data_IF_797742112155
#
_entry.id   IF_797742112155
#
_cell.length_a   1.000
_cell.length_b   1.000
_cell.length_c   1.000
_cell.angle_alpha   90.00
_cell.angle_beta   90.00
_cell.angle_gamma   90.00
#
_symmetry.space_group_name_H-M   'P 1'
#
loop_
_entity.id
_entity.type
_entity.pdbx_description
1 polymer ?
#
# COMPACT_ATOMS: atom_id res chain seq x y z
N UNK A 1 5.81 -2.29 -30.77
CA UNK A 1 6.52 -2.88 -30.14
C UNK A 1 6.20 -2.56 -28.62
N UNK A 2 5.80 -3.56 -27.83
CA UNK A 2 5.39 -3.33 -26.33
C UNK A 2 6.70 -2.96 -25.50
N UNK A 3 6.20 -2.03 -24.35
CA UNK A 3 7.22 -1.53 -23.50
C UNK A 3 7.20 -2.78 -22.37
N UNK A 4 7.61 -3.50 -21.67
CA UNK A 4 7.83 -4.41 -20.60
C UNK A 4 7.25 -4.11 -18.99
N UNK A 5 6.10 -3.14 -19.48
CA UNK A 5 5.14 -2.96 -18.22
C UNK A 5 4.53 -4.25 -17.31
N UNK A 6 4.61 -4.25 -16.17
CA UNK A 6 3.71 -5.29 -15.70
C UNK A 6 3.01 -4.56 -14.59
N UNK A 7 1.72 -4.67 -14.66
CA UNK A 7 0.62 -3.84 -13.54
C UNK A 7 0.10 -4.94 -12.47
N UNK A 8 0.73 -4.94 -11.38
CA UNK A 8 0.27 -5.45 -10.19
C UNK A 8 -0.32 -5.38 -9.50
N UNK A 9 -2.14 -5.90 -9.21
CA UNK A 9 -2.62 -5.51 -8.25
C UNK A 9 -2.48 -6.34 -6.36
N UNK A 10 -2.87 -5.31 -5.73
CA UNK A 10 -2.36 -6.25 -4.01
C UNK A 10 -3.16 -5.52 -3.34
N UNK A 11 -3.53 -6.00 -1.91
CA UNK A 11 -4.18 -5.57 -1.25
C UNK A 11 -3.04 -5.30 -0.01
N UNK A 12 -3.44 -3.88 0.80
CA UNK A 12 -2.66 -3.49 1.83
C UNK A 12 -3.00 -3.20 2.36
N UNK A 13 -3.04 -2.89 4.22
CA UNK A 13 -3.61 -1.92 5.34
C UNK A 13 -2.43 -1.18 5.65
N UNK A 14 -3.34 -0.25 5.72
CA UNK A 14 -2.44 1.23 6.70
C UNK A 14 -2.68 0.78 8.35
N UNK A 15 -1.16 0.85 8.34
CA UNK A 15 -0.56 0.62 10.15
C UNK A 15 -0.23 1.80 10.79
N UNK A 16 0.39 2.75 9.99
CA UNK A 16 0.38 3.90 10.68
C UNK A 16 0.31 5.54 9.39
N UNK A 17 0.27 6.49 9.98
CA UNK A 17 -0.07 7.75 9.72
C UNK A 17 1.13 8.35 9.73
N UNK A 18 2.22 8.30 9.74
CA UNK A 18 3.29 9.12 9.94
C UNK A 18 4.05 10.63 9.05
N UNK A 19 3.44 10.38 8.00
CA UNK A 19 3.45 11.93 7.11
C UNK A 19 2.56 12.80 7.68
N UNK A 20 2.87 13.66 7.56
CA UNK A 20 2.27 14.92 8.05
C UNK A 20 0.88 15.21 7.57
N UNK A 21 -0.07 15.56 7.68
CA UNK A 21 -1.46 15.46 7.22
C UNK A 21 -1.62 14.22 6.19
N UNK A 22 -1.21 13.11 6.67
CA UNK A 22 -1.78 11.82 5.74
C UNK A 22 -2.92 11.39 6.38
N UNK A 23 -3.11 11.62 7.54
CA UNK A 23 -4.63 11.39 8.17
C UNK A 23 -5.76 11.57 7.15
N UNK A 24 -5.40 12.60 6.23
CA UNK A 24 -6.70 13.02 5.54
C UNK A 24 -6.88 12.23 4.57
N UNK A 25 -6.23 11.14 4.53
CA UNK A 25 -6.21 10.36 3.16
C UNK A 25 -5.78 8.80 3.28
N UNK A 26 -5.35 8.68 4.61
CA UNK A 26 -5.13 6.99 4.72
C UNK A 26 -5.50 6.92 6.17
N UNK A 27 -6.30 5.86 6.47
CA UNK A 27 -6.92 5.61 7.83
C UNK A 27 -6.34 4.37 8.52
N UNK A 28 -5.80 4.31 9.23
CA UNK A 28 -4.97 3.16 10.07
C UNK A 28 -6.34 1.96 10.48
N UNK A 29 -5.93 1.11 9.98
CA UNK A 29 -6.90 -0.26 10.10
C UNK A 29 -7.78 -0.62 8.57
N UNK A 30 -7.42 0.27 7.80
CA UNK A 30 -8.38 0.12 6.35
C UNK A 30 -7.26 -0.46 5.37
N UNK A 31 -8.16 -1.18 4.81
CA UNK A 31 -7.34 -2.15 3.27
C UNK A 31 -7.44 -1.20 2.19
N UNK A 32 -6.28 -0.98 1.52
CA UNK A 32 -6.69 -0.24 0.30
C UNK A 32 -5.96 -1.12 -1.11
N UNK A 33 -6.44 -1.08 -1.71
CA UNK A 33 -5.55 -1.79 -3.12
C UNK A 33 -4.27 -1.08 -3.73
N UNK A 34 -3.71 -1.54 -3.81
CA UNK A 34 -2.19 -1.25 -4.23
C UNK A 34 -1.65 -1.48 -5.54
N UNK A 35 -1.38 -0.52 -6.44
CA UNK A 35 -0.92 -0.72 -7.59
C UNK A 35 0.62 -0.68 -7.86
N UNK A 36 1.40 -2.12 -8.61
CA UNK A 36 2.60 -1.76 -8.64
C UNK A 36 2.71 -1.59 -9.97
N UNK A 37 2.87 -0.88 -10.35
CA UNK A 37 3.93 -0.46 -11.98
C UNK A 37 5.52 -0.53 -12.29
N UNK A 38 5.54 -2.07 -12.81
CA UNK A 38 6.73 -2.20 -13.00
C UNK A 38 7.38 -1.84 -14.33
N UNK A 39 8.27 -0.99 -14.54
CA UNK A 39 8.98 -0.38 -16.08
C UNK A 39 10.08 -1.04 -15.97
N UNK A 40 11.22 -1.31 -17.09
CA UNK A 40 12.39 -1.05 -16.99
C UNK A 40 13.14 -1.51 -15.63
N UNK A 41 12.16 -2.55 -14.78
CA UNK A 41 12.72 -3.15 -13.34
C UNK A 41 13.10 -2.37 -12.56
N UNK A 42 12.46 -1.13 -12.11
CA UNK A 42 11.56 -0.65 -11.33
C UNK A 42 10.50 -0.70 -11.22
N UNK A 43 10.06 -0.87 -9.97
CA UNK A 43 9.04 -0.39 -9.31
C UNK A 43 8.21 0.75 -8.49
N UNK A 44 7.18 0.73 -8.42
CA UNK A 44 6.43 2.37 -8.13
C UNK A 44 5.39 1.41 -7.26
N UNK A 45 4.77 1.74 -6.30
CA UNK A 45 3.75 1.70 -5.60
C UNK A 45 2.61 2.95 -5.54
N UNK A 46 1.27 2.44 -5.44
CA UNK A 46 0.70 3.56 -5.58
C UNK A 46 -0.52 3.26 -4.69
N UNK A 47 -1.32 3.70 -4.12
CA UNK A 47 -2.73 3.69 -3.83
C UNK A 47 -3.47 4.65 -3.84
N UNK A 48 -4.63 4.68 -3.93
CA UNK A 48 -6.24 5.48 -3.69
C UNK A 48 -6.29 5.79 -2.65
N UNK A 49 -6.30 7.22 -2.39
CA UNK A 49 -6.48 7.72 -0.82
C UNK A 49 -8.03 7.54 -0.59
N UNK A 50 -8.54 8.04 0.50
CA UNK A 50 -10.09 8.08 1.26
C UNK A 50 -10.29 9.35 0.75
N UNK A 51 -9.69 10.53 -0.06
CA UNK A 51 -9.81 11.43 -1.00
C UNK A 51 -9.96 11.22 -2.42
N UNK A 52 -10.03 10.47 -2.83
CA UNK A 52 -10.12 9.80 -4.63
C UNK A 52 -8.75 10.32 -5.14
N UNK A 53 -7.79 10.95 -4.15
CA UNK A 53 -6.29 10.99 -5.06
C UNK A 53 -5.32 9.78 -5.17
N UNK A 54 -4.50 9.67 -5.71
CA UNK A 54 -3.57 8.82 -6.66
C UNK A 54 -2.43 8.88 -5.54
N UNK A 55 -1.68 8.44 -4.59
CA UNK A 55 -0.39 8.72 -3.73
C UNK A 55 0.59 7.33 -3.93
N UNK A 56 1.63 8.04 -4.24
CA UNK A 56 3.24 7.41 -4.32
C UNK A 56 3.45 6.89 -2.79
N UNK A 57 3.76 5.66 -2.67
CA UNK A 57 4.70 4.93 -1.54
C UNK A 57 5.45 4.64 -1.70
N UNK A 58 6.64 4.18 -0.96
CA UNK A 58 7.73 3.38 -0.55
C UNK A 58 7.15 1.87 0.27
N UNK A 59 7.48 0.77 -0.24
CA UNK A 59 7.07 -0.57 1.03
C UNK A 59 7.89 -0.37 2.06
N UNK A 60 9.16 -0.18 2.40
CA UNK A 60 9.83 0.24 3.44
C UNK A 60 9.09 1.48 4.56
N UNK A 61 8.81 2.04 4.52
CA UNK A 61 7.85 3.49 4.81
C UNK A 61 7.69 3.16 6.65
N UNK A 62 6.95 1.38 6.44
CA UNK A 62 6.25 1.21 7.61
C UNK A 62 4.67 1.46 7.60
N UNK A 63 4.23 2.56 6.60
CA UNK A 63 2.77 2.65 7.61
C UNK A 63 1.61 1.88 6.18
N UNK A 64 2.54 0.96 5.58
CA UNK A 64 1.44 -0.37 4.83
C UNK A 64 2.38 -1.44 5.17
N UNK A 65 1.40 -2.47 5.28
CA UNK A 65 2.03 -3.77 5.13
C UNK A 65 1.13 -4.58 4.40
N UNK A 66 1.62 -6.14 3.71
CA UNK A 66 0.03 -6.67 3.09
C UNK A 66 -0.43 -6.98 3.65
N UNK A 67 -2.16 -7.28 3.63
CA UNK A 67 -3.01 -7.84 3.77
C UNK A 67 -2.61 -9.42 4.16
N UNK A 68 -2.04 -10.24 4.54
CA UNK A 68 -1.77 -11.41 4.74
C UNK A 68 -0.82 -11.22 5.46
N UNK A 69 0.42 -10.66 5.97
CA UNK A 69 1.10 -10.18 7.09
C UNK A 69 0.05 -9.77 8.10
N UNK A 70 -0.57 -8.55 7.56
CA UNK A 70 -1.72 -7.86 8.51
C UNK A 70 -2.10 -8.96 9.59
N UNK A 71 -2.65 -9.72 9.10
CA UNK A 71 -3.53 -10.75 9.61
C UNK A 71 -2.83 -11.94 10.27
N UNK A 72 -1.85 -11.98 9.73
CA UNK A 72 -0.86 -12.90 11.12
C UNK A 72 -0.42 -12.56 12.17
N UNK A 73 -0.84 -10.66 12.35
CA UNK A 73 -0.32 -10.24 12.98
C UNK A 73 -1.24 -10.13 14.45
N UNK A 74 -2.67 -10.06 13.48
CA UNK A 74 -4.07 -10.39 14.44
C UNK A 74 -4.07 -11.49 14.76
N UNK A 75 -3.60 -12.70 14.15
CA UNK A 75 -4.07 -13.61 14.73
C UNK A 75 -2.45 -13.69 16.33
N UNK A 76 -1.94 -13.26 15.78
CA UNK A 76 -0.65 -13.60 16.70
C UNK A 76 -1.30 -12.95 17.93
N UNK A 77 -1.78 -11.62 17.84
CA UNK A 77 -2.73 -11.11 18.80
C UNK A 77 -3.17 -12.01 20.33
N UNK A 78 -4.13 -12.82 19.46
CA UNK A 78 -5.05 -13.87 19.97
C UNK A 78 -4.74 -14.72 20.22
N UNK A 79 -3.48 -15.09 19.94
CA UNK A 79 -2.87 -16.78 21.05
C UNK A 79 -2.14 -15.70 22.21
#
# INVERSE_FOLDING_TARGET
MSFPITIKKFKWVCVASKTWGSESYQTIGKTYDVTVDVMYGEETYSFVGDDGTEYLFFPGDDDFIPLEEWRERQLNKIL
#
